data_IF_232334527924
#
_entry.id   IF_232334527924
#
_cell.length_a   1.000
_cell.length_b   1.000
_cell.length_c   1.000
_cell.angle_alpha   90.00
_cell.angle_beta   90.00
_cell.angle_gamma   90.00
#
_symmetry.space_group_name_H-M   'P 1'
#
loop_
_entity.id
_entity.type
_entity.pdbx_description
1 polymer ?
#
# COMPACT_ATOMS: atom_id res chain seq x y z
N UNK A 1 26.17 88.63 -50.12
CA UNK A 1 24.72 89.29 -49.04
C UNK A 1 24.53 87.94 -48.82
N UNK A 2 24.06 87.66 -47.83
CA UNK A 2 23.67 86.32 -46.97
C UNK A 2 24.04 84.93 -47.13
N UNK A 3 24.62 83.70 -46.22
CA UNK A 3 23.90 83.46 -45.03
C UNK A 3 23.03 82.50 -45.23
N UNK A 4 23.39 80.82 -45.55
CA UNK A 4 22.96 79.59 -44.26
C UNK A 4 23.07 78.20 -44.91
N UNK A 5 23.82 77.81 -44.26
CA UNK A 5 23.59 76.28 -43.77
C UNK A 5 22.31 75.43 -44.48
N UNK A 6 23.39 74.29 -44.78
CA UNK A 6 22.47 72.58 -44.92
C UNK A 6 23.96 71.94 -44.45
N UNK A 7 23.47 70.86 -43.40
CA UNK A 7 24.69 70.31 -42.81
C UNK A 7 23.67 69.09 -43.28
N UNK A 8 23.92 67.72 -43.98
CA UNK A 8 23.59 66.58 -44.09
C UNK A 8 23.82 65.85 -43.22
N UNK A 9 22.20 65.51 -42.28
CA UNK A 9 22.94 64.29 -41.11
C UNK A 9 22.76 63.12 -41.11
N UNK A 10 23.63 61.95 -40.98
CA UNK A 10 23.60 60.29 -40.88
C UNK A 10 22.34 60.18 -39.88
N UNK A 11 21.36 59.92 -40.48
CA UNK A 11 20.34 59.21 -39.69
C UNK A 11 20.95 57.73 -39.38
N UNK A 12 21.41 56.99 -38.38
CA UNK A 12 21.87 56.33 -38.08
C UNK A 12 20.54 55.55 -37.34
N UNK A 13 19.72 54.62 -38.22
CA UNK A 13 18.56 53.90 -37.95
C UNK A 13 18.84 52.73 -36.64
N UNK A 14 18.88 53.31 -35.50
CA UNK A 14 19.14 52.07 -34.00
C UNK A 14 17.44 51.58 -34.17
N UNK A 15 17.64 50.40 -34.79
CA UNK A 15 16.73 49.21 -34.52
C UNK A 15 16.96 48.75 -33.42
N UNK A 16 16.68 48.95 -31.97
CA UNK A 16 16.54 48.64 -30.95
C UNK A 16 15.36 47.55 -31.13
N UNK A 17 16.01 45.85 -31.26
CA UNK A 17 15.39 44.74 -31.35
C UNK A 17 15.29 44.71 -29.76
N UNK A 18 13.91 45.03 -29.33
CA UNK A 18 13.60 44.73 -28.32
C UNK A 18 13.43 43.25 -27.99
N UNK A 19 14.52 42.64 -27.60
CA UNK A 19 14.43 41.51 -27.52
C UNK A 19 13.43 41.16 -26.18
N UNK A 20 12.03 40.79 -26.60
CA UNK A 20 11.11 40.06 -25.63
C UNK A 20 11.70 39.17 -24.65
N UNK A 21 11.52 39.11 -23.52
CA UNK A 21 12.53 38.19 -22.32
C UNK A 21 11.19 37.03 -22.51
N UNK A 22 12.12 35.92 -23.44
CA UNK A 22 11.09 34.67 -22.89
C UNK A 22 10.89 34.08 -22.05
N UNK A 23 9.70 34.72 -21.14
CA UNK A 23 9.22 34.29 -20.02
C UNK A 23 8.94 32.70 -20.00
N UNK A 24 9.49 32.06 -19.28
CA UNK A 24 9.40 30.69 -19.52
C UNK A 24 8.51 30.50 -19.02
N UNK A 25 6.96 29.56 -19.30
CA UNK A 25 5.58 29.19 -19.11
C UNK A 25 5.56 29.04 -17.32
N UNK A 26 5.25 29.55 -16.49
CA UNK A 26 5.23 28.69 -15.46
C UNK A 26 4.47 27.03 -15.59
N UNK A 27 5.06 26.15 -15.30
CA UNK A 27 4.84 25.19 -15.25
C UNK A 27 3.95 24.48 -14.33
N UNK A 28 2.13 24.49 -14.35
CA UNK A 28 1.71 23.82 -13.94
C UNK A 28 1.84 22.69 -12.90
N UNK A 29 0.89 23.13 -11.79
CA UNK A 29 1.19 22.26 -10.92
C UNK A 29 -0.47 22.11 -9.76
N UNK A 30 -0.67 20.62 -10.10
CA UNK A 30 -2.65 20.62 -9.55
C UNK A 30 -1.75 20.19 -8.18
N UNK A 31 -2.62 20.31 -7.30
CA UNK A 31 -2.50 19.91 -5.61
C UNK A 31 -3.81 19.47 -5.21
N UNK A 32 -3.32 17.80 -4.86
CA UNK A 32 -4.58 17.55 -4.11
C UNK A 32 -4.23 17.44 -2.57
N UNK A 33 -5.41 17.49 -1.65
CA UNK A 33 -5.41 17.05 -0.61
C UNK A 33 -5.17 15.45 0.01
N UNK A 34 -3.76 15.16 0.43
CA UNK A 34 -4.34 13.85 1.29
C UNK A 34 -3.98 13.76 3.09
N UNK A 35 -4.13 12.56 3.45
CA UNK A 35 -3.92 12.52 4.97
C UNK A 35 -3.48 10.95 5.11
N UNK A 36 -2.47 10.80 6.23
CA UNK A 36 -2.74 9.95 6.76
C UNK A 36 -3.84 9.35 8.29
N UNK A 37 -4.50 8.39 8.01
CA UNK A 37 -5.27 7.80 8.54
C UNK A 37 -5.70 6.67 8.97
N UNK A 38 -5.34 6.05 10.07
CA UNK A 38 -5.65 4.30 10.36
C UNK A 38 -4.53 3.46 9.73
N UNK A 39 -3.36 4.07 9.56
CA UNK A 39 -2.24 3.75 8.79
C UNK A 39 -2.57 3.48 7.28
N UNK A 40 -3.18 4.60 6.68
CA UNK A 40 -3.47 4.48 5.10
C UNK A 40 -3.17 5.93 5.00
N UNK A 41 -2.78 6.24 3.81
CA UNK A 41 -3.07 6.99 2.76
C UNK A 41 -4.50 7.51 1.96
N UNK A 42 -5.26 8.49 2.52
CA UNK A 42 -6.28 8.53 1.89
C UNK A 42 -6.19 9.98 1.25
N UNK A 43 -7.70 10.30 0.25
CA UNK A 43 -7.96 11.28 -0.36
C UNK A 43 -9.15 10.95 -0.08
N UNK A 44 -10.44 12.78 -0.13
CA UNK A 44 -11.04 12.81 -0.37
C UNK A 44 -11.44 12.71 -1.63
N UNK A 45 -12.37 11.94 -2.29
CA UNK A 45 -12.93 12.28 -3.32
C UNK A 45 -14.06 12.08 -3.62
N UNK A 46 -14.51 13.70 -4.43
CA UNK A 46 -15.88 13.30 -5.03
C UNK A 46 -16.62 13.13 -6.18
N UNK A 47 -17.64 12.16 -6.36
CA UNK A 47 -18.08 11.89 -8.22
C UNK A 47 -19.65 12.60 -8.47
N UNK A 48 -19.61 12.95 -9.25
CA UNK A 48 -20.88 13.81 -9.80
C UNK A 48 -21.05 14.61 -8.79
N UNK A 49 -20.54 15.32 -8.36
CA UNK A 49 -20.85 16.67 -7.12
C UNK A 49 -21.17 16.12 -5.75
N UNK A 50 -20.98 14.63 -5.59
CA UNK A 50 -21.42 13.89 -4.46
C UNK A 50 -20.22 13.29 -3.22
N UNK A 51 -20.26 13.17 -2.31
CA UNK A 51 -19.34 13.34 -1.40
C UNK A 51 -18.54 14.44 -0.32
N UNK A 52 -17.44 14.77 0.17
CA UNK A 52 -16.65 13.70 -0.15
C UNK A 52 -16.41 12.46 0.10
N UNK A 53 -16.24 11.20 0.00
CA UNK A 53 -15.64 9.68 -0.21
C UNK A 53 -14.23 9.57 0.26
N UNK A 54 -13.65 9.12 1.58
CA UNK A 54 -12.37 8.48 1.31
C UNK A 54 -12.20 7.51 0.34
N UNK A 55 -10.88 7.82 -0.12
CA UNK A 55 -10.18 6.55 -0.78
C UNK A 55 -9.21 6.35 -0.42
N UNK A 56 -8.48 5.49 -0.63
CA UNK A 56 -7.38 5.00 0.29
C UNK A 56 -5.79 4.72 -1.48
N UNK A 57 -5.18 5.64 -1.33
CA UNK A 57 -4.11 5.49 -2.40
C UNK A 57 -3.71 4.18 -2.42
N UNK A 58 -3.62 3.77 -3.63
CA UNK A 58 -3.00 1.67 -3.27
C UNK A 58 -2.55 1.54 -4.93
N UNK A 59 -1.19 1.92 -4.71
CA UNK A 59 0.17 1.58 -5.72
C UNK A 59 -0.19 0.45 -5.64
N UNK A 60 0.08 -0.67 -5.23
CA UNK A 60 -0.36 -2.21 -5.66
C UNK A 60 -1.33 -2.30 -6.78
N UNK A 61 -2.16 -1.45 -6.47
CA UNK A 61 -3.51 -1.64 -7.20
C UNK A 61 -3.53 -1.25 -9.07
N UNK A 62 -3.65 -2.44 -9.69
CA UNK A 62 -3.72 -2.27 -11.39
C UNK A 62 -4.93 -1.18 -11.86
N UNK A 63 -6.04 -1.77 -10.93
CA UNK A 63 -7.72 -0.76 -11.48
C UNK A 63 -8.00 -0.34 -10.33
N UNK A 64 -8.60 0.94 -9.93
CA UNK A 64 -9.45 1.54 -8.87
C UNK A 64 -10.75 0.83 -8.48
N UNK A 65 -11.10 0.35 -6.61
CA UNK A 65 -12.03 -0.04 -6.96
C UNK A 65 -12.62 0.83 -5.90
N UNK A 66 -14.05 0.53 -6.01
CA UNK A 66 -15.49 1.94 -5.01
C UNK A 66 -16.25 -0.13 -3.92
N UNK A 67 -16.47 0.26 -3.47
CA UNK A 67 -17.48 -0.44 -2.27
C UNK A 67 -18.72 -0.11 -3.15
N UNK A 68 -19.46 -1.63 -3.64
CA UNK A 68 -20.55 -2.20 -3.89
C UNK A 68 -21.73 -1.50 -3.75
N UNK A 69 -21.84 -1.03 -2.09
CA UNK A 69 -23.00 -0.09 -1.80
C UNK A 69 -22.99 1.40 -1.76
N UNK A 70 -21.64 1.87 -1.86
CA UNK A 70 -21.36 3.38 -3.05
C UNK A 70 -21.68 2.96 -4.07
N UNK A 71 -21.43 2.48 -4.81
CA UNK A 71 -21.43 2.20 -6.68
C UNK A 71 -23.35 2.12 -6.60
N UNK A 72 -23.76 1.47 -5.69
CA UNK A 72 -25.40 1.41 -5.74
C UNK A 72 -25.55 2.71 -5.13
N UNK A 73 -25.40 3.33 -4.21
CA UNK A 73 -26.04 4.75 -3.76
C UNK A 73 -25.82 5.55 -4.80
N UNK A 74 -24.72 5.96 -5.42
CA UNK A 74 -24.69 6.57 -6.48
C UNK A 74 -24.96 6.36 -8.00
N UNK A 75 -25.82 5.34 -7.68
CA UNK A 75 -26.02 4.46 -9.33
C UNK A 75 -25.36 4.16 -10.16
N UNK A 76 -24.17 3.98 -10.29
CA UNK A 76 -23.20 4.46 -11.14
C UNK A 76 -23.57 3.60 -12.56
N UNK A 77 -22.87 3.92 -13.62
CA UNK A 77 -23.39 2.78 -14.76
C UNK A 77 -22.66 2.00 -14.70
N UNK A 78 -22.97 0.76 -14.80
CA UNK A 78 -22.52 -0.74 -15.25
C UNK A 78 -22.24 -0.38 -16.52
N UNK A 79 -20.43 -1.37 -16.68
CA UNK A 79 -20.10 -1.38 -17.94
C UNK A 79 -19.73 -3.04 -17.96
N UNK A 80 -20.40 -3.80 -17.26
CA UNK A 80 -19.68 -5.21 -17.27
C UNK A 80 -18.84 -5.73 -16.24
N UNK A 81 -18.32 -7.19 -16.33
CA UNK A 81 -17.42 -7.69 -15.57
C UNK A 81 -15.81 -7.48 -15.86
N UNK A 82 -15.08 -7.60 -14.79
CA UNK A 82 -13.48 -7.47 -14.95
C UNK A 82 -12.74 -8.38 -13.83
N UNK A 83 -11.88 -9.42 -14.59
CA UNK A 83 -11.47 -10.01 -13.66
C UNK A 83 -10.69 -9.70 -13.14
N UNK A 84 -10.21 -9.90 -11.91
CA UNK A 84 -9.04 -9.29 -11.02
C UNK A 84 -8.46 -10.40 -10.27
N UNK A 85 -6.47 -10.25 -10.16
CA UNK A 85 -6.02 -10.86 -8.99
C UNK A 85 -5.49 -10.83 -7.66
N UNK A 86 -5.51 -10.79 -6.65
CA UNK A 86 -4.51 -10.53 -5.56
C UNK A 86 -4.15 -11.94 -4.85
N UNK A 87 -3.81 -11.33 -3.40
CA UNK A 87 -3.13 -12.46 -2.41
C UNK A 87 -4.18 -13.23 -2.20
N UNK A 88 -5.39 -13.17 -1.98
CA UNK A 88 -6.64 -14.26 -2.00
C UNK A 88 -6.89 -14.84 -3.48
N UNK A 89 -5.85 -14.69 -4.63
CA UNK A 89 -6.65 -15.59 -5.53
C UNK A 89 -7.11 -14.61 -6.96
N UNK A 90 -8.04 -15.11 -7.78
CA UNK A 90 -9.34 -14.12 -9.04
C UNK A 90 -10.30 -14.36 -8.24
N UNK A 91 -11.21 -13.44 -8.68
CA UNK A 91 -12.50 -12.63 -8.61
C UNK A 91 -12.76 -11.82 -10.00
N UNK A 92 -14.04 -12.01 -10.12
CA UNK A 92 -14.77 -11.79 -11.21
C UNK A 92 -15.48 -10.21 -10.42
N UNK A 93 -15.39 -8.58 -11.13
CA UNK A 93 -15.46 -7.89 -10.07
C UNK A 93 -16.69 -6.79 -11.03
N UNK A 94 -17.69 -6.42 -10.36
CA UNK A 94 -18.83 -5.56 -11.25
C UNK A 94 -17.40 -4.29 -11.55
N UNK A 95 -17.72 -3.75 -13.08
CA UNK A 95 -17.51 -2.75 -13.38
C UNK A 95 -18.18 -1.66 -14.02
N UNK A 96 -17.79 -0.45 -13.41
CA UNK A 96 -18.80 0.49 -13.32
C UNK A 96 -17.72 2.24 -13.91
N UNK A 97 -18.77 3.00 -14.57
CA UNK A 97 -18.28 4.40 -15.08
C UNK A 97 -18.68 5.19 -13.92
N UNK A 98 -17.28 6.24 -13.05
CA UNK A 98 -17.76 7.29 -12.10
C UNK A 98 -17.27 8.47 -13.45
N UNK A 99 -18.83 9.59 -13.43
CA UNK A 99 -18.29 10.53 -14.27
C UNK A 99 -17.71 11.65 -13.02
N UNK A 100 -17.41 12.76 -13.67
CA UNK A 100 -17.20 14.56 -13.13
C UNK A 100 -16.64 13.93 -11.47
N UNK A 101 -15.22 13.25 -11.39
CA UNK A 101 -14.40 12.82 -10.35
C UNK A 101 -13.54 13.61 -9.98
N UNK A 102 -13.73 14.18 -8.59
CA UNK A 102 -12.26 15.32 -8.23
C UNK A 102 -11.62 14.47 -7.28
N UNK A 103 -10.64 14.34 -6.98
CA UNK A 103 -9.43 14.20 -6.34
C UNK A 103 -8.85 15.15 -5.25
N UNK A 104 -9.29 15.12 -3.98
CA UNK A 104 -8.32 16.13 -3.06
C UNK A 104 -8.48 17.26 -3.34
N UNK A 105 -9.51 17.57 -3.71
CA UNK A 105 -10.09 19.13 -4.40
C UNK A 105 -9.26 20.08 -5.68
N UNK A 106 -8.88 19.03 -6.15
CA UNK A 106 -7.32 19.39 -7.06
C UNK A 106 -7.65 18.93 -8.34
N UNK A 107 -6.76 18.02 -8.73
CA UNK A 107 -7.52 17.36 -9.94
C UNK A 107 -8.42 16.64 -10.40
N UNK A 108 -8.90 16.79 -11.53
CA UNK A 108 -10.54 16.49 -11.96
C UNK A 108 -10.44 15.80 -12.81
N UNK A 109 -10.88 14.54 -13.10
CA UNK A 109 -11.42 13.45 -14.29
C UNK A 109 -12.69 13.44 -15.29
N UNK A 110 -12.72 13.74 -16.30
CA UNK A 110 -14.00 13.54 -16.73
C UNK A 110 -14.95 12.09 -16.70
N UNK A 111 -14.39 11.10 -16.45
CA UNK A 111 -14.38 9.74 -16.65
C UNK A 111 -13.68 8.61 -16.24
N UNK A 112 -14.01 8.22 -14.62
CA UNK A 112 -13.21 7.19 -14.06
C UNK A 112 -13.87 5.72 -14.41
N UNK A 113 -13.03 4.34 -14.41
CA UNK A 113 -13.35 3.02 -14.36
C UNK A 113 -13.07 2.91 -12.67
N UNK A 114 -14.41 2.13 -12.33
CA UNK A 114 -14.13 1.84 -11.14
C UNK A 114 -14.82 0.32 -11.56
N UNK A 115 -14.15 -0.75 -10.10
CA UNK A 115 -14.57 -2.42 -10.22
C UNK A 115 -14.75 -1.95 -8.48
N UNK A 116 -16.41 -2.82 -8.20
CA UNK A 116 -16.69 -3.09 -7.22
C UNK A 116 -16.34 -4.38 -6.53
N UNK A 117 -16.10 -3.67 -5.33
CA UNK A 117 -16.14 -5.36 -3.97
C UNK A 117 -17.01 -4.97 -2.92
N UNK A 118 -17.17 -6.30 -2.47
CA UNK A 118 -18.41 -6.50 -1.62
C UNK A 118 -17.35 -6.41 -0.47
N UNK A 119 -17.82 -6.30 1.12
CA UNK A 119 -17.34 -5.91 1.89
C UNK A 119 -16.37 -4.71 2.51
N UNK A 120 -16.52 -3.58 1.44
CA UNK A 120 -15.62 -2.96 1.73
C UNK A 120 -14.08 -2.57 1.74
N UNK A 121 -13.84 -1.38 2.49
CA UNK A 121 -12.48 -0.92 2.90
C UNK A 121 -11.93 -0.79 4.36
N UNK A 122 -13.30 -1.29 4.95
CA UNK A 122 -13.57 -0.68 6.18
C UNK A 122 -14.23 -0.03 6.61
N UNK A 123 -15.10 0.63 7.73
CA UNK A 123 -16.08 2.09 8.28
C UNK A 123 -15.95 2.97 7.28
N UNK A 124 -14.78 3.45 7.08
CA UNK A 124 -14.03 4.84 6.72
C UNK A 124 -14.45 5.17 5.35
N UNK A 125 -13.86 4.15 4.80
CA UNK A 125 -13.12 3.95 3.15
C UNK A 125 -13.89 3.67 2.56
N UNK A 126 -14.37 4.32 1.44
CA UNK A 126 -15.28 3.97 0.44
C UNK A 126 -15.07 3.65 -0.97
N UNK A 127 -13.65 2.94 -1.13
CA UNK A 127 -13.03 2.73 -2.40
C UNK A 127 -11.07 2.75 -2.21
N UNK A 128 -11.28 2.59 -3.29
CA UNK A 128 -9.18 3.04 -3.22
C UNK A 128 -8.80 3.51 -4.74
N UNK A 129 -7.75 3.74 -4.56
CA UNK A 129 -7.43 4.85 -6.18
C UNK A 129 -5.78 4.21 -6.50
N UNK A 130 -6.37 3.21 -7.82
CA UNK A 130 -4.54 2.34 -8.04
C UNK A 130 -3.58 3.11 -8.33
N UNK A 131 -2.45 2.48 -8.81
CA UNK A 131 -1.15 3.30 -8.92
C UNK A 131 -1.20 3.69 -10.05
N UNK A 132 -2.18 4.45 -11.19
CA UNK A 132 -2.45 4.93 -12.34
C UNK A 132 -2.22 6.93 -11.83
N UNK A 133 -3.10 6.65 -10.03
CA UNK A 133 -2.85 8.05 -9.73
C UNK A 133 -1.49 8.52 -9.55
N UNK A 134 -0.60 7.96 -9.82
CA UNK A 134 0.93 8.45 -9.62
C UNK A 134 1.46 7.71 -10.89
N UNK A 135 0.96 6.94 -11.80
CA UNK A 135 2.10 6.43 -12.93
C UNK A 135 1.82 6.82 -14.44
N UNK A 136 0.76 7.65 -14.35
CA UNK A 136 0.02 8.01 -15.73
C UNK A 136 0.72 9.62 -16.13
N UNK A 137 0.93 10.24 -14.88
CA UNK A 137 1.58 11.76 -15.29
C UNK A 137 2.22 11.79 -14.38
N UNK A 138 3.72 12.53 -14.30
CA UNK A 138 4.38 12.56 -13.01
C UNK A 138 3.94 13.65 -12.25
N UNK A 139 4.10 12.90 -10.45
CA UNK A 139 3.28 13.13 -9.44
C UNK A 139 4.28 13.29 -8.32
N UNK A 140 4.23 13.57 -7.32
CA UNK A 140 4.69 13.49 -5.95
C UNK A 140 3.35 12.78 -5.30
N UNK A 141 3.41 12.29 -4.89
CA UNK A 141 3.06 11.70 -3.20
C UNK A 141 3.83 12.06 -2.28
N UNK A 142 3.70 13.55 -1.26
CA UNK A 142 4.47 13.78 -0.38
C UNK A 142 3.50 13.88 1.15
N UNK A 143 3.77 12.72 1.52
CA UNK A 143 3.21 12.44 2.86
C UNK A 143 3.17 13.38 3.92
N UNK A 144 4.64 14.08 3.90
CA UNK A 144 4.86 15.27 5.10
C UNK A 144 3.78 16.05 5.11
N UNK A 145 3.49 16.83 3.32
CA UNK A 145 3.12 17.90 3.12
C UNK A 145 1.24 17.38 3.32
N UNK A 146 0.92 15.89 3.39
CA UNK A 146 -0.26 16.05 2.84
C UNK A 146 -0.91 16.13 1.90
N UNK A 147 -0.30 16.06 0.51
CA UNK A 147 -0.16 16.19 -0.47
C UNK A 147 -0.16 15.66 -1.64
N UNK A 148 -0.82 15.49 -2.48
CA UNK A 148 -1.06 14.88 -4.47
C UNK A 148 -0.45 15.79 -4.86
N UNK A 149 0.96 15.78 -5.83
CA UNK A 149 0.82 17.48 -7.04
C UNK A 149 0.92 16.39 -7.86
N UNK A 150 0.25 16.42 -9.28
CA UNK A 150 0.59 16.06 -10.35
C UNK A 150 1.34 17.41 -11.04
N UNK A 151 2.31 17.27 -12.14
CA UNK A 151 2.89 18.51 -12.71
C UNK A 151 2.99 17.65 -14.83
N UNK A 152 1.86 18.25 -15.08
CA UNK A 152 1.38 18.02 -16.41
C UNK A 152 2.56 18.11 -17.59
N UNK A 153 3.50 19.03 -17.18
CA UNK A 153 4.36 19.99 -17.86
C UNK A 153 6.29 19.19 -17.73
N UNK A 154 5.44 18.22 -16.74
CA UNK A 154 7.01 17.60 -16.34
C UNK A 154 7.49 18.09 -14.97
N UNK A 155 7.87 17.42 -14.20
CA UNK A 155 8.48 17.46 -12.46
C UNK A 155 10.09 18.30 -12.88
N UNK A 156 9.73 19.36 -12.20
CA UNK A 156 11.43 19.72 -11.95
C UNK A 156 12.24 18.82 -10.85
N UNK A 157 13.97 19.61 -10.87
CA UNK A 157 14.85 18.42 -10.20
C UNK A 157 13.92 18.02 -8.77
N UNK A 158 14.73 16.79 -9.05
CA UNK A 158 14.41 15.83 -7.69
C UNK A 158 15.68 15.63 -7.02
N UNK A 159 16.14 17.13 -6.21
CA UNK A 159 17.91 17.14 -5.31
C UNK A 159 16.76 16.63 -3.98
N UNK A 160 18.03 15.91 -3.60
CA UNK A 160 17.84 14.73 -2.58
C UNK A 160 17.25 13.44 -2.47
N UNK A 161 16.60 13.05 -4.07
CA UNK A 161 15.94 11.81 -4.23
C UNK A 161 16.96 11.02 -4.32
N UNK A 162 16.67 9.53 -3.85
CA UNK A 162 17.40 8.56 -4.40
C UNK A 162 16.58 8.18 -5.82
N UNK A 163 17.20 7.45 -6.86
CA UNK A 163 16.64 7.25 -8.03
C UNK A 163 16.22 5.34 -8.38
N UNK A 164 15.08 4.71 -8.47
CA UNK A 164 14.67 3.69 -8.82
C UNK A 164 14.75 3.65 -10.41
N UNK A 165 15.76 3.51 -11.24
CA UNK A 165 15.06 2.80 -12.51
C UNK A 165 13.95 1.53 -13.00
N UNK A 166 13.22 1.85 -13.98
CA UNK A 166 12.58 1.45 -14.27
C UNK A 166 11.85 0.20 -13.56
N UNK A 167 10.92 1.38 -12.03
CA UNK A 167 10.09 0.98 -11.62
C UNK A 167 8.75 1.16 -11.91
N UNK A 168 8.27 1.62 -12.55
CA UNK A 168 7.23 1.98 -13.50
C UNK A 168 7.19 0.67 -14.24
N UNK A 169 6.20 -0.19 -14.11
CA UNK A 169 5.73 -1.61 -15.25
C UNK A 169 4.70 -1.22 -15.11
N UNK A 170 4.23 -1.86 -16.60
CA UNK A 170 2.62 -2.49 -17.15
C UNK A 170 2.72 -3.88 -17.02
N UNK A 171 1.85 -4.46 -16.60
CA UNK A 171 1.24 -5.87 -16.85
C UNK A 171 1.01 -6.33 -17.93
N UNK A 172 0.48 -4.84 -18.60
CA UNK A 172 -0.73 -5.58 -19.79
C UNK A 172 0.26 -5.66 -21.54
N UNK A 173 -0.07 -6.92 -21.63
CA UNK A 173 0.07 -7.61 -23.03
C UNK A 173 -1.47 -6.36 -23.78
N UNK A 174 -2.46 -6.20 -23.14
CA UNK A 174 -3.63 -6.18 -23.32
C UNK A 174 -3.76 -4.31 -23.45
N UNK A 175 -3.46 -4.00 -24.82
CA UNK A 175 -3.63 -2.60 -25.55
C UNK A 175 -4.57 -1.85 -25.12
N UNK A 176 -5.47 -0.94 -25.29
CA UNK A 176 -5.68 0.90 -24.70
C UNK A 176 -6.79 0.66 -23.86
N UNK A 177 -7.13 -0.04 -22.96
CA UNK A 177 -8.05 -0.55 -22.24
C UNK A 177 -6.96 -0.80 -20.74
N UNK A 178 -5.81 -0.30 -20.81
CA UNK A 178 -4.38 -1.09 -20.11
C UNK A 178 -4.94 -0.97 -18.08
N UNK A 179 -4.73 -2.10 -17.60
CA UNK A 179 -4.21 -1.94 -16.36
C UNK A 179 -3.32 -0.83 -16.17
N UNK A 180 -3.48 0.14 -14.95
CA UNK A 180 -2.68 1.15 -14.54
C UNK A 180 -1.08 0.08 -14.16
N UNK A 181 0.13 0.69 -14.87
CA UNK A 181 1.36 0.70 -14.66
C UNK A 181 1.22 0.59 -13.29
N UNK A 182 2.39 -0.55 -12.04
CA UNK A 182 2.38 -0.37 -10.86
C UNK A 182 3.94 -0.03 -10.69
N UNK A 183 4.08 0.29 -9.58
CA UNK A 183 5.48 0.42 -9.12
C UNK A 183 6.03 -0.91 -8.24
N UNK A 184 7.45 -0.81 -9.15
CA UNK A 184 8.07 -1.81 -8.10
C UNK A 184 9.96 -1.14 -7.96
N UNK A 185 10.50 -2.03 -6.70
CA UNK A 185 11.64 -1.85 -6.36
C UNK A 185 12.17 -2.90 -5.49
N UNK A 186 13.26 -3.08 -5.71
CA UNK A 186 14.30 -3.99 -5.06
C UNK A 186 14.45 -3.74 -3.58
N UNK A 187 14.27 -4.66 -2.63
CA UNK A 187 14.49 -5.07 -1.11
C UNK A 187 15.75 -5.68 -0.66
N UNK A 188 16.40 -5.70 -0.45
CA UNK A 188 17.54 -6.76 0.20
C UNK A 188 17.02 -7.16 1.75
N UNK A 189 16.89 -8.55 1.64
CA UNK A 189 16.67 -9.03 2.90
C UNK A 189 17.64 -10.39 3.50
N UNK A 190 18.09 -10.35 4.67
CA UNK A 190 18.96 -11.36 4.69
C UNK A 190 19.87 -11.41 3.68
N UNK A 191 20.56 -10.55 2.81
CA UNK A 191 21.73 -10.77 2.09
C UNK A 191 21.13 -10.59 0.30
N UNK A 192 19.83 -11.24 0.47
CA UNK A 192 19.09 -11.83 -0.73
C UNK A 192 18.38 -10.34 -1.43
N UNK A 193 18.47 -10.51 -3.02
CA UNK A 193 17.61 -9.15 -3.41
C UNK A 193 16.19 -9.56 -4.05
N UNK A 194 15.05 -8.78 -3.53
CA UNK A 194 13.55 -9.08 -3.86
C UNK A 194 13.38 -8.33 -4.53
N UNK A 195 12.70 -8.56 -5.59
CA UNK A 195 11.95 -7.29 -6.77
C UNK A 195 10.37 -7.77 -6.06
N UNK A 196 10.15 -6.31 -5.55
CA UNK A 196 8.90 -6.26 -4.70
C UNK A 196 7.77 -5.51 -5.60
N UNK A 197 6.68 -5.19 -5.20
CA UNK A 197 5.46 -4.51 -5.66
C UNK A 197 5.63 -3.32 -4.62
N UNK A 198 5.84 -2.26 -5.04
CA UNK A 198 5.40 -1.08 -4.16
C UNK A 198 4.54 -0.86 -3.42
N UNK A 199 3.11 -0.77 -2.38
CA UNK A 199 2.22 -1.29 -2.36
C UNK A 199 2.00 -0.02 -1.21
N UNK A 200 0.96 1.20 -1.37
CA UNK A 200 0.54 2.02 -0.67
C UNK A 200 -0.61 1.63 0.23
N UNK A 201 -1.70 0.47 -0.23
CA UNK A 201 -2.71 -0.29 -0.30
C UNK A 201 -2.29 -1.44 0.91
N UNK A 202 -1.40 -1.70 0.94
CA UNK A 202 -0.58 -2.96 1.77
C UNK A 202 0.35 -2.53 3.34
N UNK A 203 -0.77 -2.60 4.28
CA UNK A 203 0.11 -1.46 5.64
C UNK A 203 0.61 -2.12 6.19
N UNK A 204 1.13 -3.46 6.32
CA UNK A 204 2.80 -4.07 6.76
C UNK A 204 3.88 -3.29 6.27
N UNK A 205 5.12 -3.84 6.21
CA UNK A 205 5.99 -3.17 5.84
C UNK A 205 6.84 -3.83 4.85
N UNK A 206 6.82 -5.45 5.07
CA UNK A 206 7.83 -5.92 4.13
C UNK A 206 6.77 -7.33 4.27
N UNK A 207 6.58 -7.64 2.95
CA UNK A 207 5.60 -9.23 2.72
C UNK A 207 6.40 -10.03 1.69
N UNK A 208 6.85 -11.53 2.03
CA UNK A 208 7.33 -12.22 1.27
C UNK A 208 6.57 -13.31 0.74
N UNK A 209 6.81 -13.56 -0.63
CA UNK A 209 6.39 -14.83 -1.02
C UNK A 209 6.56 -16.04 -0.41
N UNK A 210 5.79 -17.24 -0.78
CA UNK A 210 6.04 -18.29 -0.08
C UNK A 210 7.50 -18.93 -0.05
N UNK A 211 7.69 -19.26 -1.39
CA UNK A 211 8.74 -19.58 -2.21
C UNK A 211 10.23 -18.76 -1.37
N UNK A 212 9.78 -17.46 -2.23
CA UNK A 212 11.09 -16.74 -1.50
C UNK A 212 11.51 -17.20 -0.01
N UNK A 213 10.26 -16.98 1.43
CA UNK A 213 10.69 -17.19 2.23
C UNK A 213 10.88 -18.42 2.83
N UNK A 214 10.93 -19.50 1.55
CA UNK A 214 11.73 -20.67 1.85
C UNK A 214 13.25 -20.52 1.54
N UNK A 215 13.24 -20.03 0.56
CA UNK A 215 14.73 -19.67 -0.05
C UNK A 215 15.61 -19.10 0.96
N UNK A 216 15.24 -18.31 1.70
CA UNK A 216 15.97 -17.46 2.48
C UNK A 216 15.92 -18.07 3.80
N UNK A 217 15.11 -18.92 4.10
CA UNK A 217 15.10 -19.92 5.03
C UNK A 217 14.45 -19.00 6.54
N UNK A 218 13.56 -18.52 5.90
CA UNK A 218 12.83 -17.83 6.92
C UNK A 218 11.46 -18.92 7.15
N UNK A 219 11.46 -19.44 6.48
CA UNK A 219 9.98 -20.27 6.29
C UNK A 219 10.53 -21.90 6.96
N UNK A 220 10.75 -21.27 8.39
CA UNK A 220 11.40 -22.87 9.47
C UNK A 220 10.59 -22.84 10.31
N UNK A 221 9.63 -24.39 11.09
CA UNK A 221 9.00 -23.92 12.13
C UNK A 221 9.76 -24.34 13.27
N UNK A 222 10.96 -24.50 13.39
CA UNK A 222 12.27 -24.06 14.78
C UNK A 222 11.82 -22.59 15.01
N UNK A 223 12.26 -21.70 13.94
CA UNK A 223 11.84 -20.33 14.31
C UNK A 223 11.00 -20.02 14.58
N UNK A 224 11.00 -18.74 15.67
CA UNK A 224 9.61 -18.34 16.55
C UNK A 224 9.29 -17.61 15.43
N UNK A 225 7.51 -17.72 15.61
CA UNK A 225 6.76 -17.08 14.46
C UNK A 225 5.19 -16.96 15.34
N UNK A 226 4.93 -15.47 14.75
CA UNK A 226 3.13 -15.78 15.11
C UNK A 226 2.33 -15.33 13.84
N UNK A 227 1.46 -16.46 13.83
CA UNK A 227 0.58 -16.71 13.06
C UNK A 227 0.17 -15.68 12.32
N UNK A 228 -0.17 -15.21 11.18
CA UNK A 228 -1.01 -14.06 10.72
C UNK A 228 -2.21 -14.51 9.64
N UNK A 229 -3.51 -14.41 9.20
CA UNK A 229 -3.70 -14.70 8.21
C UNK A 229 -3.56 -13.55 7.27
N UNK A 230 -3.85 -13.65 5.67
CA UNK A 230 -3.56 -12.58 4.63
C UNK A 230 -5.41 -12.91 3.78
N UNK A 231 -5.17 -11.51 3.33
CA UNK A 231 -5.97 -11.57 2.50
C UNK A 231 -5.90 -10.60 1.47
N UNK A 232 -6.69 -10.27 0.52
CA UNK A 232 -6.74 -9.48 -0.68
C UNK A 232 -8.10 -9.61 -1.59
N UNK A 233 -7.63 -9.11 -3.04
CA UNK A 233 -8.62 -9.63 -4.10
C UNK A 233 -8.71 -10.90 -4.18
N UNK A 234 -9.69 -11.87 -4.28
CA UNK A 234 -9.86 -13.23 -4.49
C UNK A 234 -10.20 -13.80 -3.26
N UNK A 235 -10.08 -13.03 -1.69
CA UNK A 235 -10.24 -13.33 -0.60
C UNK A 235 -9.31 -13.88 0.07
N UNK A 236 -9.16 -14.88 1.52
CA UNK A 236 -8.12 -15.61 1.83
C UNK A 236 -7.24 -16.05 0.95
N UNK A 237 -5.75 -15.16 1.46
CA UNK A 237 -4.48 -15.99 0.69
C UNK A 237 -3.70 -17.10 1.76
N UNK A 238 -5.05 -17.32 2.76
CA UNK A 238 -4.43 -18.13 4.27
C UNK A 238 -3.29 -17.62 5.49
N UNK A 239 -3.18 -18.74 6.16
CA UNK A 239 -2.54 -18.05 7.20
C UNK A 239 -0.92 -18.13 6.92
N UNK A 240 -0.39 -17.20 6.58
CA UNK A 240 1.23 -16.17 7.04
C UNK A 240 1.38 -16.59 8.54
N UNK A 241 3.24 -16.34 8.32
CA UNK A 241 4.11 -16.11 9.19
C UNK A 241 4.14 -14.63 9.77
N UNK A 242 4.20 -13.90 10.98
CA UNK A 242 5.26 -13.03 10.76
C UNK A 242 6.78 -13.76 11.36
N UNK A 243 7.58 -13.12 11.21
CA UNK A 243 8.79 -13.71 11.74
C UNK A 243 9.79 -12.05 12.16
N UNK A 244 11.06 -12.86 12.48
CA UNK A 244 12.38 -11.84 12.38
C UNK A 244 13.00 -12.10 11.31
N UNK A 245 13.25 -11.22 10.12
CA UNK A 245 14.78 -11.35 9.68
C UNK A 245 15.86 -10.87 10.28
N UNK A 246 16.92 -11.17 9.77
CA UNK A 246 17.76 -9.92 10.30
C UNK A 246 18.20 -9.26 10.02
N UNK A 247 18.10 -8.70 8.66
CA UNK A 247 18.22 -7.50 8.38
C UNK A 247 17.36 -7.02 7.06
N UNK A 248 17.09 -5.89 6.56
CA UNK A 248 16.90 -5.34 5.24
C UNK A 248 17.21 -4.21 4.55
N UNK A 249 17.34 -4.42 3.46
CA UNK A 249 18.07 -3.01 2.87
C UNK A 249 16.85 -2.51 2.04
N UNK A 250 16.55 -1.41 1.99
CA UNK A 250 15.68 -0.48 1.36
C UNK A 250 16.32 0.79 0.69
N UNK A 251 16.27 1.12 -0.37
CA UNK A 251 16.41 2.61 -0.79
C UNK A 251 17.74 3.50 -0.07
N UNK A 252 18.81 2.64 0.56
CA UNK A 252 19.93 2.87 1.16
C UNK A 252 19.83 3.01 2.32
N UNK A 253 18.81 2.52 3.02
CA UNK A 253 18.23 2.67 4.60
C UNK A 253 18.70 0.76 4.86
N UNK A 254 19.11 0.49 6.11
CA UNK A 254 19.49 -0.50 6.53
C UNK A 254 18.17 -0.60 7.80
N UNK A 255 17.22 -1.90 7.62
CA UNK A 255 16.86 -2.20 8.86
C UNK A 255 17.28 -3.08 9.70
N UNK A 256 17.54 -3.01 11.16
CA UNK A 256 18.28 -4.30 11.80
C UNK A 256 16.72 -5.47 12.26
N UNK A 257 16.81 -6.81 12.25
CA UNK A 257 15.85 -7.15 12.68
C UNK A 257 14.41 -6.73 12.65
N UNK A 258 13.78 -6.55 11.77
CA UNK A 258 12.77 -5.81 10.95
C UNK A 258 11.82 -7.96 11.17
N UNK A 259 10.11 -6.77 11.47
CA UNK A 259 9.47 -8.03 11.43
C UNK A 259 8.67 -8.25 9.76
N UNK A 260 8.80 -9.32 8.76
CA UNK A 260 8.40 -9.88 7.86
C UNK A 260 7.64 -10.78 7.96
N UNK A 261 6.22 -10.25 7.12
CA UNK A 261 5.36 -11.12 7.09
C UNK A 261 5.52 -11.96 5.90
N UNK A 262 5.49 -13.83 6.24
CA UNK A 262 5.66 -14.60 5.04
C UNK A 262 4.31 -15.14 4.79
N UNK A 263 4.38 -15.24 3.36
CA UNK A 263 2.67 -15.28 2.70
C UNK A 263 2.77 -16.95 2.87
N UNK A 264 1.68 -17.65 3.15
CA UNK A 264 1.43 -18.92 2.82
C UNK A 264 1.35 -19.78 2.00
N UNK A 265 1.19 -21.16 1.94
CA UNK A 265 1.80 -21.50 0.75
C UNK A 265 0.17 -21.24 -0.07
N UNK A 266 -0.63 -21.31 0.52
CA UNK A 266 -2.33 -20.62 -0.36
C UNK A 266 -2.42 -19.35 -0.93
N UNK A 267 -1.00 -18.33 -0.96
CA UNK A 267 -1.02 -17.42 -1.29
C UNK A 267 -0.95 -17.30 -3.38
N UNK A 268 -2.13 -16.70 -3.32
CA UNK A 268 -2.36 -16.11 -5.01
C UNK A 268 -2.23 -15.40 -6.22
N UNK A 269 -1.19 -14.29 -5.10
CA UNK A 269 -0.18 -13.41 -5.53
C UNK A 269 0.68 -14.00 -6.91
N UNK A 270 1.13 -13.16 -8.02
CA UNK A 270 1.84 -13.53 -8.58
C UNK A 270 2.78 -12.21 -9.15
N UNK A 271 3.80 -12.21 -9.94
CA UNK A 271 4.69 -11.81 -10.77
C UNK A 271 5.56 -10.71 -9.79
N UNK A 272 5.67 -10.88 -8.59
CA UNK A 272 6.61 -10.40 -7.89
C UNK A 272 7.03 -11.58 -6.34
N UNK A 273 8.03 -10.97 -5.97
CA UNK A 273 9.24 -12.10 -4.94
C UNK A 273 8.40 -11.30 -3.53
N UNK A 274 7.51 -10.32 -3.50
CA UNK A 274 7.25 -9.69 -2.38
C UNK A 274 6.65 -8.34 -2.06
N UNK A 275 6.00 -7.77 -1.17
CA UNK A 275 5.30 -6.52 -1.25
C UNK A 275 6.09 -5.33 -0.23
N UNK A 276 6.54 -4.36 -0.77
CA UNK A 276 6.98 -3.21 0.24
C UNK A 276 5.75 -2.69 1.04
N UNK A 277 5.51 -2.55 1.70
CA UNK A 277 4.03 -1.65 2.51
C UNK A 277 3.99 -0.51 2.87
N UNK A 278 2.83 -0.16 3.27
CA UNK A 278 3.07 1.50 3.98
C UNK A 278 3.50 1.74 4.83
N UNK A 279 3.87 0.94 6.34
CA UNK A 279 5.09 1.20 6.91
C UNK A 279 5.71 1.01 6.72
N UNK A 280 6.61 1.17 5.80
CA UNK A 280 7.89 1.54 5.38
C UNK A 280 7.48 2.57 4.39
N UNK A 281 7.38 2.06 3.20
CA UNK A 281 6.77 3.84 2.74
C UNK A 281 6.39 5.44 3.11
N UNK A 282 5.64 5.05 4.13
CA UNK A 282 5.00 6.37 4.79
C UNK A 282 6.72 6.87 5.26
N UNK A 283 7.93 6.70 5.30
CA UNK A 283 9.14 6.88 5.74
C UNK A 283 9.41 7.69 4.26
N UNK A 284 9.05 8.14 3.27
CA UNK A 284 9.54 8.53 1.66
C UNK A 284 8.70 9.23 1.24
N UNK A 285 8.80 10.27 0.53
CA UNK A 285 8.31 11.25 -0.09
C UNK A 285 8.56 10.16 -1.46
N UNK A 286 7.38 9.92 -2.25
CA UNK A 286 7.83 8.74 -3.55
C UNK A 286 7.42 10.02 -4.67
N UNK A 287 8.17 10.29 -5.90
CA UNK A 287 8.24 11.14 -7.19
C UNK A 287 8.08 10.18 -8.30
N UNK A 288 7.45 9.98 -9.04
CA UNK A 288 7.16 9.29 -10.67
C UNK A 288 7.56 10.32 -11.70
N UNK A 289 8.23 9.81 -12.27
CA UNK A 289 9.00 10.32 -13.92
C UNK A 289 8.07 9.02 -14.70
N UNK A 290 7.36 9.60 -15.37
CA UNK A 290 6.92 8.39 -16.36
C UNK A 290 7.18 7.97 -17.79
N UNK A 291 8.40 9.37 -18.07
CA UNK A 291 8.51 8.97 -19.14
C UNK A 291 10.20 8.11 -19.31
N UNK A 292 10.63 8.73 -18.20
CA UNK A 292 12.03 7.48 -17.98
C UNK A 292 11.50 6.10 -17.02
N UNK A 293 10.01 5.53 -16.76
CA UNK A 293 9.62 4.93 -15.89
C UNK A 293 10.31 4.75 -14.57
N UNK A 294 10.64 5.88 -14.19
CA UNK A 294 11.81 5.50 -12.60
C UNK A 294 10.60 6.39 -11.74
N UNK A 295 11.01 5.71 -10.16
CA UNK A 295 10.58 5.98 -8.95
C UNK A 295 11.66 6.88 -8.36
N UNK A 296 11.61 8.05 -7.82
CA UNK A 296 12.16 9.03 -7.10
C UNK A 296 12.02 8.47 -5.12
N UNK A 297 12.75 8.52 -4.28
CA UNK A 297 12.49 8.31 -2.90
C UNK A 297 13.31 9.47 -2.43
N UNK A 298 12.46 10.28 -1.87
CA UNK A 298 13.13 11.29 -0.72
C UNK A 298 12.84 10.77 0.98
N UNK A 299 13.70 10.08 1.58
CA UNK A 299 13.42 9.95 2.99
C UNK A 299 12.93 11.27 3.98
N UNK A 300 12.21 10.91 4.60
CA UNK A 300 11.70 11.81 5.60
C UNK A 300 13.03 12.12 6.59
N UNK A 301 13.44 13.21 7.29
CA UNK A 301 14.41 13.01 8.22
C UNK A 301 14.02 12.71 9.10
N UNK A 302 12.55 12.63 9.96
CA UNK A 302 12.30 12.03 10.81
C UNK A 302 11.38 11.01 10.88
N UNK A 303 11.98 10.15 9.68
CA UNK A 303 11.40 8.93 9.74
C UNK A 303 10.92 7.84 10.57
N UNK A 304 9.97 6.89 11.16
CA UNK A 304 9.64 6.96 12.09
C UNK A 304 10.20 5.24 11.91
N UNK A 305 10.67 4.92 13.18
CA UNK A 305 11.22 3.39 13.39
C UNK A 305 9.68 2.27 12.65
N UNK A 306 10.26 1.26 11.99
CA UNK A 306 9.08 0.09 11.66
C UNK A 306 8.08 -0.04 12.92
N UNK A 307 6.96 -0.48 12.50
CA UNK A 307 6.25 -1.13 13.87
C UNK A 307 6.35 -2.35 14.33
N UNK A 308 6.43 -2.46 15.91
CA UNK A 308 6.73 -3.49 16.31
C UNK A 308 5.32 -4.68 16.80
N UNK A 309 4.54 -4.37 16.11
CA UNK A 309 3.42 -5.08 16.18
C UNK A 309 2.94 -6.49 15.67
N UNK A 310 2.81 -7.40 16.44
CA UNK A 310 2.17 -8.89 15.81
C UNK A 310 1.46 -9.22 17.06
N UNK A 311 1.25 -10.63 16.69
CA UNK A 311 -0.26 -11.12 17.87
C UNK A 311 0.78 -12.23 18.91
N UNK A 312 0.68 -10.84 20.13
CA UNK A 312 1.84 -11.63 21.49
C UNK A 312 1.68 -13.43 22.22
N UNK A 313 0.31 -13.37 21.59
CA UNK A 313 -0.08 -14.90 22.29
C UNK A 313 0.16 -15.95 21.47
N UNK A 314 1.06 -15.51 20.30
CA UNK A 314 1.25 -16.69 19.43
C UNK A 314 0.04 -17.34 18.44
N UNK A 315 -1.26 -17.08 18.83
CA UNK A 315 -2.30 -17.89 18.51
C UNK A 315 -3.34 -17.48 17.22
N UNK A 316 -3.49 -18.51 16.59
CA UNK A 316 -4.76 -17.99 15.36
C UNK A 316 -5.58 -19.41 16.05
N UNK A 317 -6.86 -18.26 16.23
CA UNK A 317 -8.27 -18.89 16.10
C UNK A 317 -8.89 -19.27 15.51
N UNK A 318 -9.59 -20.40 15.04
CA UNK A 318 -10.84 -20.13 14.03
C UNK A 318 -12.03 -20.51 14.51
N UNK A 319 -13.18 -20.25 14.08
CA UNK A 319 -14.50 -19.73 14.20
C UNK A 319 -14.78 -21.17 13.59
N UNK A 320 -15.37 -22.35 13.56
CA UNK A 320 -16.31 -23.41 12.61
C UNK A 320 -17.58 -23.62 13.30
N UNK A 321 -18.49 -23.15 12.73
CA UNK A 321 -19.85 -23.00 13.17
C UNK A 321 -20.01 -22.47 14.78
N UNK A 322 -20.05 -23.49 16.17
CA UNK A 322 -20.68 -23.72 17.47
C UNK A 322 -19.00 -23.36 18.30
N UNK A 323 -18.05 -23.64 17.02
CA UNK A 323 -16.97 -24.45 17.91
C UNK A 323 -15.56 -23.60 17.24
N UNK A 324 -15.13 -23.29 18.47
CA UNK A 324 -13.46 -22.27 18.38
C UNK A 324 -12.15 -23.30 18.48
N UNK A 325 -11.85 -23.38 17.87
CA UNK A 325 -10.16 -23.89 17.68
C UNK A 325 -9.33 -23.10 17.16
N UNK A 326 -7.98 -23.54 17.86
CA UNK A 326 -6.96 -22.78 18.18
C UNK A 326 -6.61 -24.05 16.74
N UNK A 327 -6.78 -23.28 15.28
CA UNK A 327 -6.31 -23.81 14.55
C UNK A 327 -4.47 -23.92 13.81
N UNK A 328 -3.54 -22.68 14.52
CA UNK A 328 -2.54 -22.52 14.76
C UNK A 328 -1.53 -22.30 15.84
N UNK A 329 -0.62 -22.52 16.37
CA UNK A 329 0.26 -22.38 17.65
C UNK A 329 1.65 -21.64 17.13
N UNK A 330 2.27 -20.77 17.42
CA UNK A 330 3.47 -20.19 16.58
C UNK A 330 4.64 -20.74 17.67
N UNK A 331 5.54 -21.38 17.14
CA UNK A 331 6.52 -21.44 17.55
C UNK A 331 7.63 -20.93 18.79
N UNK A 332 7.79 -20.66 19.79
CA UNK A 332 8.14 -19.86 20.83
C UNK A 332 7.50 -18.63 21.67
N UNK A 333 6.04 -18.81 21.49
CA UNK A 333 4.93 -18.13 21.80
C UNK A 333 4.82 -18.34 23.31
N UNK A 334 3.89 -17.48 23.84
CA UNK A 334 3.45 -17.69 25.22
C UNK A 334 2.50 -18.59 25.57
N UNK A 335 1.81 -19.18 24.10
CA UNK A 335 1.19 -20.07 24.34
C UNK A 335 1.44 -21.43 24.24
N UNK A 336 2.47 -21.39 23.05
CA UNK A 336 3.16 -22.64 22.72
C UNK A 336 3.79 -23.31 24.34
N UNK A 337 4.80 -22.31 24.45
CA UNK A 337 4.96 -22.52 26.29
C UNK A 337 3.94 -22.82 26.86
N UNK A 338 3.45 -22.30 27.24
CA UNK A 338 2.45 -22.94 27.96
C UNK A 338 1.21 -24.04 27.66
N UNK A 339 1.56 -24.89 26.55
CA UNK A 339 0.85 -26.03 25.89
C UNK A 339 0.19 -25.91 25.22
N UNK A 340 -0.30 -25.17 24.60
CA UNK A 340 -1.70 -24.98 24.01
C UNK A 340 -1.21 -25.94 22.45
N UNK A 341 -1.89 -26.17 21.63
CA UNK A 341 -1.59 -26.96 20.70
C UNK A 341 -2.35 -27.06 19.28
N UNK A 342 -1.95 -27.34 17.88
CA UNK A 342 -3.45 -26.80 17.01
C UNK A 342 -4.42 -27.87 17.60
N UNK A 343 -5.35 -28.14 16.91
CA UNK A 343 -6.99 -28.81 17.47
C UNK A 343 -7.17 -28.49 18.53
N UNK A 344 -6.84 -27.80 19.67
CA UNK A 344 -7.42 -27.93 21.07
C UNK A 344 -9.01 -26.37 20.92
N UNK A 345 -9.53 -27.05 21.57
CA UNK A 345 -11.66 -26.25 21.40
C UNK A 345 -11.15 -25.31 22.40
N UNK A 346 -11.26 -23.94 22.35
CA UNK A 346 -11.61 -23.13 22.98
C UNK A 346 -12.73 -23.27 23.83
N UNK A 347 -13.81 -23.54 25.56
CA UNK A 347 -14.71 -23.61 25.66
C UNK A 347 -14.86 -22.33 26.76
N UNK A 348 -16.35 -22.36 26.82
CA UNK A 348 -16.66 -21.01 27.70
C UNK A 348 -16.85 -19.66 27.50
N UNK A 349 -16.00 -19.16 27.00
CA UNK A 349 -16.13 -18.31 26.11
C UNK A 349 -16.69 -18.20 24.39
N UNK A 350 -17.39 -16.95 23.81
CA UNK A 350 -18.22 -17.08 22.34
C UNK A 350 -16.54 -16.20 21.68
N UNK A 351 -16.30 -16.22 20.61
CA UNK A 351 -15.77 -16.10 19.18
C UNK A 351 -14.63 -14.60 19.82
N UNK A 352 -15.59 -13.96 19.87
CA UNK A 352 -15.42 -12.31 19.96
C UNK A 352 -14.66 -12.16 21.66
N UNK A 353 -14.87 -12.96 22.84
CA UNK A 353 -14.35 -12.51 23.54
C UNK A 353 -13.47 -13.26 23.66
N UNK A 354 -12.81 -14.58 23.20
CA UNK A 354 -11.83 -15.16 22.66
C UNK A 354 -10.90 -14.46 21.87
N UNK A 355 -10.84 -14.00 21.01
CA UNK A 355 -10.04 -12.71 20.49
C UNK A 355 -9.55 -11.66 21.39
N UNK A 356 -10.61 -11.19 22.10
CA UNK A 356 -10.44 -10.31 22.91
C UNK A 356 -9.40 -10.52 24.19
N UNK A 357 -9.41 -12.31 24.56
CA UNK A 357 -8.63 -12.60 25.95
C UNK A 357 -7.12 -12.62 25.19
N UNK A 358 -6.67 -12.97 24.14
CA UNK A 358 -5.71 -13.42 23.33
C UNK A 358 -4.89 -12.03 23.01
N UNK A 359 -5.25 -11.55 23.01
CA UNK A 359 -5.39 -9.94 22.63
C UNK A 359 -4.69 -8.30 23.70
N UNK A 360 -3.69 -7.97 23.86
CA UNK A 360 -3.65 -6.90 24.21
C UNK A 360 -2.22 -6.36 24.46
N UNK A 361 -2.13 -5.25 25.66
CA UNK A 361 -0.69 -5.25 26.01
C UNK A 361 0.35 -5.97 26.29
N UNK A 362 1.45 -6.17 26.16
CA UNK A 362 2.49 -7.07 26.96
C UNK A 362 2.02 -6.87 28.97
N UNK A 363 2.10 -7.94 29.27
CA UNK A 363 2.00 -8.14 30.49
C UNK A 363 0.45 -8.60 30.56
N UNK A 364 -0.21 -8.99 30.28
CA UNK A 364 -1.40 -9.21 30.39
C UNK A 364 -1.54 -10.65 30.11
N UNK A 365 -2.08 -11.09 31.93
CA UNK A 365 -2.62 -12.47 31.55
C UNK A 365 -3.81 -12.89 30.94
N UNK A 366 -3.76 -13.66 30.43
CA UNK A 366 -4.41 -14.92 29.79
C UNK A 366 -4.49 -15.88 30.60
N UNK A 367 -6.18 -16.33 30.59
CA UNK A 367 -6.65 -18.13 31.51
C UNK A 367 -7.46 -18.06 30.09
N UNK A 368 -7.56 -19.72 29.43
CA UNK A 368 -8.15 -20.38 28.79
C UNK A 368 -8.65 -21.37 29.25
N UNK A 369 -10.19 -21.77 28.80
CA UNK A 369 -10.50 -22.96 29.59
C UNK A 369 -10.54 -23.60 27.93
N UNK A 370 -9.78 -25.06 27.99
CA UNK A 370 -9.52 -26.05 26.84
C UNK A 370 -10.10 -27.25 26.97
N UNK A 371 -10.04 -27.38 25.67
CA UNK A 371 -10.46 -29.09 25.41
C UNK A 371 -9.72 -30.16 24.93
N UNK A 372 -8.79 -30.87 25.04
CA UNK A 372 -8.05 -31.72 24.16
C UNK A 372 -8.43 -33.24 24.16
N UNK A 373 -9.08 -33.91 22.78
CA UNK A 373 -9.52 -35.18 22.69
C UNK A 373 -10.56 -35.02 23.66
N UNK A 374 -11.40 -34.04 24.50
CA UNK A 374 -12.11 -34.32 25.41
C UNK A 374 -11.95 -34.06 26.57
N UNK A 375 -10.99 -34.09 26.95
CA UNK A 375 -10.30 -33.59 28.09
C UNK A 375 -9.63 -32.01 28.64
N UNK A 376 -10.98 -31.39 29.51
CA UNK A 376 -10.47 -30.38 29.77
C UNK A 376 -9.70 -30.05 30.61
N UNK A 377 -8.90 -28.81 30.44
CA UNK A 377 -7.80 -28.30 30.91
C UNK A 377 -7.87 -26.65 30.78
N UNK A 378 -7.49 -25.66 32.13
CA UNK A 378 -7.29 -24.32 32.25
C UNK A 378 -5.90 -24.16 31.65
N UNK A 379 -5.49 -23.57 30.92
CA UNK A 379 -4.38 -22.96 30.72
C UNK A 379 -3.98 -21.58 30.68
N UNK A 380 -3.00 -20.79 31.43
CA UNK A 380 -2.18 -19.60 31.69
C UNK A 380 -1.13 -19.50 31.13
N UNK A 381 -0.87 -17.88 30.48
CA UNK A 381 0.33 -17.51 30.04
C UNK A 381 -0.38 -16.17 29.82
N UNK A 382 0.62 -15.58 30.09
CA UNK A 382 1.15 -13.87 30.11
C UNK A 382 1.24 -13.27 28.40
N UNK A 383 0.69 -12.65 28.06
CA UNK A 383 1.24 -11.84 26.63
C UNK A 383 2.92 -11.21 26.95
N UNK A 384 3.34 -11.61 26.28
CA UNK A 384 5.08 -11.30 26.01
C UNK A 384 5.39 -10.89 24.62
N UNK A 385 6.01 -10.08 24.36
CA UNK A 385 6.86 -10.16 23.15
C UNK A 385 8.08 -10.88 23.00
N UNK A 386 7.93 -11.98 22.15
CA UNK A 386 8.88 -13.17 21.56
C UNK A 386 9.60 -12.93 20.43
N UNK A 387 9.15 -12.28 19.64
CA UNK A 387 9.87 -11.88 18.11
C UNK A 387 11.01 -11.00 18.14
#
# INVERSE_FOLDING_TARGET
MERRDVLSGLALTLMAGFARPVLAQERRVIVSKIALLDGRVVMPVTISGSGPYLFLLDTGGAGSLIDAKLASELRLQSTGAVKARGVGGQAVLGSYTARDVIFGGGARQPVVSLSAIDGGFGPRVRGSLAAGILTTVDSDLDIEAGEWRIYPDGRPERVGFVKLDRAIRSDSTLGRNAASPRLYGDIQVNGMVLECLLDTGAPGAISISYDNARRLGLWDDARPFTPQATSGIGGSGGIGRIVRADNALFAGQRFDRPLVLLRGPSDGARGHDGIVGLSMLRGFNLSTEVKTRSLWLQRHSDAASLPERYGMSGLWLENKGNEIRVAVVGTGSPASAAGLQAGDRITGLDFRAAIASITGAPGKDVTLSVATNGQARSVHFTLAPFL
#
